data_IF_765769231132
#
_entry.id   IF_765769231132
#
_cell.length_a   1.000
_cell.length_b   1.000
_cell.length_c   1.000
_cell.angle_alpha   90.00
_cell.angle_beta   90.00
_cell.angle_gamma   90.00
#
_symmetry.space_group_name_H-M   'P 1'
#
loop_
_entity.id
_entity.type
_entity.pdbx_description
1 polymer ?
#
# COMPACT_ATOMS: atom_id res chain seq x y z
N UNK A 1 -1.69 -39.87 3.81
CA UNK A 1 -1.63 -40.00 3.07
C UNK A 1 -1.55 -38.42 2.08
N UNK A 2 -1.00 -37.57 2.01
CA UNK A 2 -1.17 -36.41 0.93
C UNK A 2 -0.63 -36.93 -0.65
N UNK A 3 -1.96 -37.03 -1.17
CA UNK A 3 -1.64 -37.40 -2.83
C UNK A 3 -1.66 -36.10 -3.23
N UNK A 4 -1.66 -36.08 -4.84
CA UNK A 4 -1.11 -34.88 -5.62
C UNK A 4 -2.85 -33.60 -4.85
N UNK A 5 -2.76 -32.33 -4.55
CA UNK A 5 -3.44 -31.62 -4.50
C UNK A 5 -4.54 -31.49 -5.52
N UNK A 6 -5.85 -31.59 -5.44
CA UNK A 6 -6.56 -31.75 -6.38
C UNK A 6 -7.31 -30.92 -6.88
N UNK A 7 -6.81 -29.34 -6.53
CA UNK A 7 -7.17 -28.49 -7.41
C UNK A 7 -8.45 -27.94 -6.18
N UNK A 8 -8.97 -26.58 -6.50
CA UNK A 8 -9.67 -25.89 -5.87
C UNK A 8 -10.45 -25.48 -6.99
N UNK A 9 -11.54 -25.74 -7.44
CA UNK A 9 -13.01 -25.62 -8.04
C UNK A 9 -13.94 -24.57 -7.49
N UNK A 10 -13.82 -23.31 -7.85
CA UNK A 10 -15.22 -22.35 -7.07
C UNK A 10 -15.99 -21.73 -8.76
N UNK A 11 -16.35 -20.90 -8.47
CA UNK A 11 -17.47 -20.21 -9.78
C UNK A 11 -16.67 -19.15 -9.47
N UNK A 12 -16.65 -17.88 -11.08
CA UNK A 12 -16.12 -16.58 -10.94
C UNK A 12 -16.13 -15.84 -9.70
N UNK A 13 -17.68 -16.22 -9.21
CA UNK A 13 -18.49 -15.14 -8.25
C UNK A 13 -17.77 -15.41 -7.14
N UNK A 14 -17.43 -16.21 -6.79
CA UNK A 14 -16.81 -16.99 -5.54
C UNK A 14 -15.30 -16.51 -5.41
N UNK A 15 -15.10 -16.68 -6.21
CA UNK A 15 -13.29 -15.94 -6.61
C UNK A 15 -13.43 -14.42 -6.61
N UNK A 16 -13.84 -14.14 -7.43
CA UNK A 16 -14.64 -12.45 -7.16
C UNK A 16 -14.06 -12.16 -5.96
N UNK A 17 -15.13 -12.76 -5.06
CA UNK A 17 -15.38 -12.28 -3.77
C UNK A 17 -14.33 -12.67 -2.94
N UNK A 18 -13.99 -13.67 -2.58
CA UNK A 18 -12.53 -13.25 -2.29
C UNK A 18 -11.64 -12.50 -2.75
N UNK A 19 -11.44 -13.00 -3.78
CA UNK A 19 -10.19 -11.77 -4.38
C UNK A 19 -10.09 -10.09 -3.92
N UNK A 20 -11.28 -9.94 -3.66
CA UNK A 20 -11.88 -8.86 -2.96
C UNK A 20 -10.55 -7.85 -1.98
N UNK A 21 -10.57 -9.23 -1.04
CA UNK A 21 -9.47 -8.89 0.32
C UNK A 21 -8.16 -8.65 -0.45
N UNK A 22 -7.87 -8.79 -1.74
CA UNK A 22 -6.33 -8.53 -2.39
C UNK A 22 -6.71 -7.12 -3.40
N UNK A 23 -7.96 -6.53 -3.37
CA UNK A 23 -8.14 -5.52 -3.94
C UNK A 23 -8.08 -5.56 -5.68
N UNK A 24 -8.24 -6.72 -5.89
CA UNK A 24 -8.69 -7.53 -6.96
C UNK A 24 -7.19 -7.84 -7.74
N UNK A 25 -6.37 -7.35 -7.51
CA UNK A 25 -5.05 -6.80 -8.07
C UNK A 25 -4.03 -8.28 -8.30
N UNK A 26 -3.35 -8.40 -9.27
CA UNK A 26 -2.34 -9.29 -9.28
C UNK A 26 -1.25 -8.90 -9.67
N UNK A 27 0.02 -10.02 -9.62
CA UNK A 27 1.23 -9.61 -10.55
C UNK A 27 1.70 -11.37 -11.71
N UNK A 28 1.51 -10.91 -12.98
CA UNK A 28 1.71 -11.94 -13.91
C UNK A 28 3.15 -11.94 -13.37
N UNK A 29 3.27 -13.96 -13.68
CA UNK A 29 4.76 -14.45 -13.38
C UNK A 29 4.62 -15.40 -14.37
N UNK A 30 5.41 -15.47 -15.21
CA UNK A 30 5.37 -16.65 -16.60
C UNK A 30 6.75 -16.59 -16.87
N UNK A 31 7.44 -17.75 -17.59
CA UNK A 31 8.70 -17.90 -18.65
C UNK A 31 8.26 -17.41 -19.79
N UNK A 32 9.53 -17.18 -20.57
CA UNK A 32 9.63 -16.36 -21.68
C UNK A 32 8.80 -17.91 -22.76
N UNK A 33 9.09 -18.71 -22.87
CA UNK A 33 8.38 -19.72 -23.38
C UNK A 33 6.82 -19.81 -23.20
N UNK A 34 5.50 -19.19 -22.24
CA UNK A 34 4.55 -19.44 -22.30
C UNK A 34 4.34 -17.61 -22.35
N UNK A 35 5.48 -16.62 -22.50
CA UNK A 35 4.52 -15.36 -23.04
C UNK A 35 3.54 -15.35 -23.78
N UNK A 36 3.15 -15.80 -25.05
CA UNK A 36 2.35 -15.98 -25.66
C UNK A 36 0.83 -16.20 -25.52
N UNK A 37 1.46 -17.44 -24.18
CA UNK A 37 0.55 -18.29 -24.40
C UNK A 37 -0.50 -17.85 -22.73
N UNK A 38 0.25 -16.58 -21.88
CA UNK A 38 -0.42 -15.33 -20.89
C UNK A 38 -0.81 -14.42 -21.44
N UNK A 39 -0.45 -13.96 -22.45
CA UNK A 39 -0.90 -12.61 -23.35
C UNK A 39 -1.99 -12.86 -23.65
N UNK A 40 -2.49 -14.51 -24.44
CA UNK A 40 -3.45 -14.79 -25.36
C UNK A 40 -4.57 -15.03 -24.23
N UNK A 41 -4.50 -15.43 -22.73
CA UNK A 41 -5.42 -15.55 -22.12
C UNK A 41 -5.92 -14.48 -20.79
N UNK A 42 -4.44 -13.17 -21.00
CA UNK A 42 -4.88 -12.06 -20.05
C UNK A 42 -4.91 -10.62 -20.59
N UNK A 43 -5.05 -10.77 -21.84
CA UNK A 43 -4.93 -9.75 -22.84
C UNK A 43 -4.62 -8.13 -22.10
N UNK A 44 -5.50 -7.14 -22.34
CA UNK A 44 -5.35 -5.68 -21.89
C UNK A 44 -4.83 -5.89 -20.27
N UNK A 45 -5.25 -6.05 -19.84
CA UNK A 45 -4.78 -6.98 -18.24
C UNK A 45 -2.88 -6.94 -18.18
N UNK A 46 -2.47 -7.60 -19.16
CA UNK A 46 -1.16 -7.58 -19.29
C UNK A 46 -0.22 -6.14 -18.90
N UNK A 47 -1.01 -4.81 -19.07
CA UNK A 47 -0.42 -3.45 -18.54
C UNK A 47 -0.93 -3.62 -17.12
N UNK A 48 -0.02 -3.68 -16.16
CA UNK A 48 -0.61 -3.16 -14.79
C UNK A 48 -1.35 -2.06 -14.73
N UNK A 49 -1.30 -0.99 -15.53
CA UNK A 49 -2.11 0.26 -15.62
C UNK A 49 -3.10 -0.37 -15.69
N UNK A 50 -4.10 -1.47 -16.85
CA UNK A 50 -5.28 -1.67 -17.33
C UNK A 50 -5.87 -2.21 -16.00
N UNK A 51 -4.76 -3.28 -15.06
CA UNK A 51 -5.51 -3.96 -13.93
C UNK A 51 -5.85 -2.37 -12.96
N UNK A 52 -4.96 -1.57 -12.47
CA UNK A 52 -5.18 -0.55 -11.49
C UNK A 52 -6.17 0.00 -11.62
N UNK A 53 -6.38 0.45 -12.97
CA UNK A 53 -7.79 1.24 -13.30
C UNK A 53 -9.15 0.03 -12.83
N UNK A 54 -8.98 -0.67 -13.99
CA UNK A 54 -10.27 -2.05 -13.01
C UNK A 54 -10.49 -1.71 -11.50
N UNK A 55 -9.23 -2.47 -11.05
CA UNK A 55 -9.41 -2.01 -9.25
C UNK A 55 -9.87 -1.16 -8.77
N UNK A 56 -9.54 0.02 -9.42
CA UNK A 56 -10.09 1.44 -8.73
C UNK A 56 -11.63 1.48 -9.14
N UNK A 57 -12.09 1.04 -10.32
CA UNK A 57 -13.46 1.07 -10.60
C UNK A 57 -14.50 -0.03 -9.67
N UNK A 58 -14.22 -1.28 -9.29
CA UNK A 58 -14.51 -2.07 -8.44
C UNK A 58 -14.63 -1.63 -7.10
N UNK A 59 -13.58 -1.19 -6.53
CA UNK A 59 -13.58 -0.60 -5.34
C UNK A 59 -14.07 0.77 -5.17
N UNK A 60 -14.78 1.69 -6.16
CA UNK A 60 -14.87 2.63 -6.15
C UNK A 60 -16.77 2.28 -6.18
N UNK A 61 -17.03 1.51 -6.85
CA UNK A 61 -18.25 0.95 -6.74
C UNK A 61 -18.71 0.16 -5.43
N UNK A 62 -17.76 -0.48 -4.75
CA UNK A 62 -18.06 -1.31 -3.78
C UNK A 62 -18.63 -0.35 -2.49
N UNK A 63 -17.37 1.10 -2.29
CA UNK A 63 -17.36 2.14 -1.25
C UNK A 63 -18.64 2.99 -1.72
N UNK A 64 -19.65 2.78 -2.65
CA UNK A 64 -20.29 3.73 -3.31
C UNK A 64 -21.89 3.05 -2.63
N UNK A 65 -21.59 1.27 -2.83
CA UNK A 65 -22.77 0.34 -2.67
C UNK A 65 -22.79 0.11 -1.13
N UNK A 66 -21.44 0.13 -0.49
CA UNK A 66 -21.23 0.57 1.50
C UNK A 66 -20.61 1.37 1.64
N UNK A 67 -20.99 2.46 1.41
CA UNK A 67 -20.09 3.35 2.02
C UNK A 67 -19.37 3.84 3.51
N UNK A 68 -20.40 2.70 4.34
CA UNK A 68 -19.75 1.97 5.60
C UNK A 68 -18.61 0.93 5.83
N UNK A 69 -18.06 0.45 4.09
CA UNK A 69 -17.08 -0.33 4.40
C UNK A 69 -15.29 0.30 4.04
N UNK A 70 -14.75 0.56 5.19
CA UNK A 70 -13.52 0.85 5.28
C UNK A 70 -12.25 0.10 4.50
N UNK A 71 -12.36 -1.69 4.34
CA UNK A 71 -11.74 -2.07 2.89
C UNK A 71 -11.91 -1.57 1.65
N UNK A 72 -13.23 -1.19 1.62
CA UNK A 72 -13.37 -0.69 0.18
C UNK A 72 -13.05 0.80 -0.26
N UNK A 73 -12.88 1.45 0.61
CA UNK A 73 -11.90 2.80 0.45
C UNK A 73 -10.57 2.33 0.88
N UNK A 74 -9.77 1.72 1.52
CA UNK A 74 -8.46 1.17 1.23
C UNK A 74 -8.33 0.78 0.15
N UNK A 75 -9.21 0.15 -0.39
CA UNK A 75 -8.68 -0.63 -1.39
C UNK A 75 -8.83 0.48 -3.16
N UNK A 76 -10.05 1.47 -2.55
CA UNK A 76 -9.88 2.77 -3.66
C UNK A 76 -8.54 3.45 -3.36
N UNK A 77 -8.17 4.05 -2.16
CA UNK A 77 -6.98 4.52 -2.25
C UNK A 77 -5.75 3.85 -2.53
N UNK A 78 -5.30 2.53 -2.24
CA UNK A 78 -4.67 1.41 -2.91
C UNK A 78 -4.50 1.92 -4.55
N UNK A 79 -5.53 1.71 -5.23
CA UNK A 79 -5.72 2.07 -6.47
C UNK A 79 -5.31 2.94 -7.12
N UNK A 80 -5.51 4.33 -6.44
CA UNK A 80 -5.05 5.35 -6.45
C UNK A 80 -3.70 5.49 -6.42
N UNK A 81 -3.45 5.58 -5.24
CA UNK A 81 -2.04 5.86 -5.73
C UNK A 81 -1.02 4.56 -6.85
N UNK A 82 -1.74 3.82 -6.77
CA UNK A 82 -1.37 3.40 -7.97
C UNK A 82 -1.08 4.02 -9.25
N UNK A 83 -2.48 4.76 -9.45
CA UNK A 83 -2.51 5.41 -10.55
C UNK A 83 -1.65 6.90 -10.35
N UNK A 84 -1.14 6.63 -9.54
CA UNK A 84 -0.32 8.29 -9.30
C UNK A 84 -1.07 9.41 -9.00
N UNK A 85 -2.30 9.30 -8.25
CA UNK A 85 -3.45 10.20 -7.69
C UNK A 85 -2.85 10.67 -6.32
N UNK A 86 -1.88 10.79 -5.69
CA UNK A 86 -1.96 10.91 -4.34
C UNK A 86 -2.83 11.62 -3.34
N UNK A 87 -3.38 12.58 -3.71
CA UNK A 87 -4.40 13.63 -2.98
C UNK A 87 -5.55 12.75 -3.01
N UNK A 88 -6.13 12.24 -4.28
CA UNK A 88 -7.16 11.07 -4.34
C UNK A 88 -7.32 10.19 -3.49
N UNK A 89 -6.43 9.49 -3.57
CA UNK A 89 -5.48 8.57 -2.31
C UNK A 89 -5.91 8.58 -1.13
N UNK A 90 -5.37 9.28 -0.45
CA UNK A 90 -5.46 10.30 0.65
C UNK A 90 -6.53 10.47 1.48
N UNK A 91 -7.66 11.21 0.76
CA UNK A 91 -8.92 11.25 0.80
C UNK A 91 -9.47 10.07 0.77
N UNK A 92 -9.43 9.20 0.55
CA UNK A 92 -10.01 7.57 0.52
C UNK A 92 -9.47 7.06 1.78
N UNK A 93 -8.31 7.03 2.29
CA UNK A 93 -7.49 6.48 3.02
C UNK A 93 -7.87 6.95 4.29
N UNK A 94 -8.33 8.68 4.42
CA UNK A 94 -8.88 9.16 5.66
C UNK A 94 -10.39 8.65 5.70
N UNK A 95 -10.82 8.16 4.82
CA UNK A 95 -12.06 8.06 4.76
C UNK A 95 -12.40 6.68 5.40
N UNK A 96 -11.53 5.39 5.26
CA UNK A 96 -11.33 4.34 5.53
C UNK A 96 -11.00 3.83 7.34
N UNK A 97 -10.06 4.99 7.53
CA UNK A 97 -9.51 5.85 9.09
C UNK A 97 -10.77 6.07 9.97
N UNK A 98 -11.07 7.06 9.37
CA UNK A 98 -12.31 7.34 9.87
C UNK A 98 -13.75 6.46 10.34
N UNK A 99 -14.07 5.57 9.29
CA UNK A 99 -15.02 4.39 9.30
C UNK A 99 -14.61 3.59 10.32
N UNK A 100 -13.15 3.35 10.42
CA UNK A 100 -12.44 2.10 11.59
C UNK A 100 -12.09 1.41 10.91
N UNK A 101 -10.50 1.01 9.72
CA UNK A 101 -9.85 0.96 9.56
C UNK A 101 -8.97 0.40 10.13
N UNK A 102 -8.49 -1.47 10.59
CA UNK A 102 -7.43 -2.09 11.42
C UNK A 102 -6.49 -1.50 11.60
N UNK A 103 -5.77 -0.42 12.03
CA UNK A 103 -4.50 -0.08 12.68
C UNK A 103 -3.43 -0.88 12.11
N UNK A 104 -3.64 -2.42 12.30
CA UNK A 104 -2.32 -3.43 11.72
C UNK A 104 -2.30 -3.36 10.25
N UNK A 105 -3.47 -2.36 9.32
CA UNK A 105 -3.00 -2.60 7.86
C UNK A 105 -2.08 -2.19 7.97
N UNK A 106 -1.43 -1.17 8.28
CA UNK A 106 -0.29 -0.21 8.15
C UNK A 106 0.82 -1.23 8.42
N UNK A 107 0.83 -2.26 9.34
CA UNK A 107 2.33 -2.92 9.29
C UNK A 107 2.15 -3.50 8.28
N UNK A 108 1.93 -3.67 7.09
CA UNK A 108 2.42 -4.30 6.00
C UNK A 108 1.63 -3.45 4.41
N UNK A 109 1.21 -2.61 4.74
CA UNK A 109 0.43 -1.70 3.47
C UNK A 109 0.65 0.11 3.86
N UNK A 110 1.51 0.05 3.08
CA UNK A 110 2.61 1.63 3.16
C UNK A 110 2.11 2.67 2.19
N UNK A 111 0.90 2.30 1.49
CA UNK A 111 0.52 2.99 0.24
C UNK A 111 -0.18 4.38 1.11
N UNK A 112 -0.59 4.16 2.39
CA UNK A 112 -1.15 5.82 2.94
C UNK A 112 -0.26 6.33 3.02
N UNK A 113 1.10 5.92 3.78
CA UNK A 113 2.36 6.82 3.81
C UNK A 113 2.77 7.48 3.00
N UNK A 114 2.60 7.09 1.15
CA UNK A 114 3.15 7.76 0.36
C UNK A 114 1.69 8.64 -0.31
N UNK A 115 0.83 7.98 0.04
CA UNK A 115 -0.74 8.93 -0.88
C UNK A 115 -0.32 10.25 -0.26
N UNK A 116 -0.28 10.50 1.63
CA UNK A 116 0.19 11.39 2.48
C UNK A 116 1.53 12.14 2.23
N UNK A 117 2.40 11.86 1.68
CA UNK A 117 3.45 12.44 1.41
C UNK A 117 3.70 12.81 0.06
N UNK A 118 3.25 12.40 -1.18
CA UNK A 118 3.26 12.48 -2.48
C UNK A 118 2.09 14.56 -2.43
N UNK A 119 1.34 13.69 -1.59
CA UNK A 119 -0.31 14.93 -1.52
C UNK A 119 0.49 16.17 -0.71
N UNK A 120 1.16 16.08 -0.12
CA UNK A 120 1.98 17.40 1.28
C UNK A 120 1.57 17.01 2.26
N UNK A 121 0.79 16.12 2.38
CA UNK A 121 -0.05 16.10 3.78
C UNK A 121 1.09 15.71 4.90
N UNK A 122 2.36 16.03 4.96
CA UNK A 122 3.30 15.90 6.32
C UNK A 122 2.61 15.71 7.75
N UNK A 123 2.19 16.85 8.10
CA UNK A 123 1.30 16.94 9.30
C UNK A 123 0.64 15.12 9.66
N UNK A 124 -0.35 15.01 8.66
CA UNK A 124 -1.03 13.87 8.21
C UNK A 124 -0.26 12.19 8.68
N UNK A 125 0.69 12.76 7.92
CA UNK A 125 1.71 10.94 7.84
C UNK A 125 2.38 11.43 9.05
N UNK A 126 3.00 12.20 9.23
CA UNK A 126 3.58 11.92 10.64
C UNK A 126 2.68 11.70 11.87
N UNK A 127 1.21 11.79 11.88
CA UNK A 127 0.32 11.34 12.74
C UNK A 127 -0.03 9.95 13.19
N UNK A 128 -0.18 9.71 11.87
CA UNK A 128 -0.62 7.99 11.66
C UNK A 128 0.62 7.42 11.59
N UNK A 129 2.15 7.78 11.21
CA UNK A 129 3.20 6.77 11.86
C UNK A 129 3.63 6.93 13.02
N UNK A 130 2.93 8.29 13.79
CA UNK A 130 3.16 7.90 15.61
C UNK A 130 2.14 7.29 16.36
N UNK A 131 1.32 7.46 15.52
CA UNK A 131 -0.29 6.30 16.13
C UNK A 131 0.96 4.59 15.72
N UNK A 132 0.62 4.69 14.62
CA UNK A 132 1.29 3.35 14.33
C UNK A 132 2.51 2.40 14.85
N UNK A 133 3.37 3.81 15.40
CA UNK A 133 4.80 3.28 16.12
C UNK A 133 4.20 3.00 17.63
N UNK A 134 3.34 3.60 17.86
CA UNK A 134 3.18 3.63 19.04
C UNK A 134 2.23 2.53 19.99
N UNK A 135 1.58 1.75 18.88
CA UNK A 135 0.83 0.32 18.71
C UNK A 135 2.01 -1.04 18.21
N UNK A 136 2.90 -0.48 17.45
CA UNK A 136 3.81 -0.97 16.74
C UNK A 136 4.93 -0.49 16.54
N UNK A 137 6.00 -0.51 17.64
CA UNK A 137 7.27 0.01 17.69
C UNK A 137 8.47 -0.94 16.80
N UNK A 138 8.37 -1.58 16.19
CA UNK A 138 9.22 -2.51 15.82
C UNK A 138 8.98 -2.28 14.05
N UNK A 139 8.25 -1.21 13.42
CA UNK A 139 8.54 -1.40 12.11
C UNK A 139 9.19 -0.63 11.25
N UNK A 140 10.23 -0.71 10.57
CA UNK A 140 11.42 0.04 9.88
C UNK A 140 10.72 1.33 9.46
N UNK A 141 10.16 0.40 8.19
CA UNK A 141 9.12 1.03 7.06
C UNK A 141 8.67 2.60 8.21
N UNK A 142 7.49 2.61 9.06
CA UNK A 142 7.15 3.22 9.91
C UNK A 142 8.28 4.89 10.14
N UNK A 143 9.37 4.50 10.49
CA UNK A 143 10.09 5.41 11.25
C UNK A 143 10.85 6.06 10.19
N UNK A 144 11.12 5.42 8.80
CA UNK A 144 11.69 5.79 7.82
C UNK A 144 10.42 6.88 6.74
N UNK A 145 8.73 6.56 7.15
CA UNK A 145 8.26 7.58 6.63
C UNK A 145 7.72 8.73 7.50
N UNK A 146 7.95 8.61 9.02
CA UNK A 146 7.57 9.84 10.02
C UNK A 146 9.21 10.59 9.59
N UNK A 147 10.40 9.91 9.51
CA UNK A 147 11.38 10.76 8.91
C UNK A 147 11.18 11.57 7.83
N UNK A 148 10.95 11.07 6.62
CA UNK A 148 9.79 11.77 5.00
C UNK A 148 9.57 12.92 5.64
N UNK A 149 8.31 12.72 6.06
CA UNK A 149 7.27 13.78 6.88
C UNK A 149 8.33 14.94 7.54
N UNK A 150 8.93 14.42 8.57
CA UNK A 150 9.83 15.81 9.27
C UNK A 150 10.46 16.62 8.25
N UNK A 151 11.52 15.99 7.51
CA UNK A 151 12.11 16.28 6.72
C UNK A 151 11.66 17.11 5.74
N UNK A 152 10.56 17.06 5.04
CA UNK A 152 9.72 17.57 4.26
C UNK A 152 9.50 19.33 4.98
N UNK A 153 9.05 18.94 6.40
CA UNK A 153 8.08 20.13 7.27
C UNK A 153 10.01 20.75 7.54
N UNK A 154 10.81 20.46 7.18
CA UNK A 154 12.31 21.25 8.01
C UNK A 154 12.39 20.21 9.00
N UNK A 155 12.00 19.90 10.31
CA UNK A 155 12.66 18.82 11.13
C UNK A 155 13.68 18.33 10.70
N UNK A 156 14.81 18.83 10.37
CA UNK A 156 16.20 17.50 9.90
C UNK A 156 16.42 16.84 10.86
N UNK A 157 16.48 17.07 12.41
CA UNK A 157 17.00 16.87 13.55
C UNK A 157 15.76 15.62 14.02
N UNK A 158 14.60 16.18 13.79
CA UNK A 158 13.84 14.89 13.74
C UNK A 158 13.57 13.60 12.86
N UNK A 159 13.87 14.40 11.67
CA UNK A 159 14.32 13.27 10.77
C UNK A 159 15.33 12.19 10.60
N UNK A 160 16.04 12.95 10.98
CA UNK A 160 17.75 12.25 11.54
C UNK A 160 17.58 11.43 12.39
N UNK A 161 16.86 11.03 13.56
CA UNK A 161 16.48 10.34 14.87
C UNK A 161 15.56 9.73 14.44
N UNK A 162 14.42 9.56 13.11
CA UNK A 162 13.32 8.63 13.13
C UNK A 162 14.37 7.82 11.91
N UNK A 163 14.87 8.03 10.89
CA UNK A 163 15.71 7.32 10.27
C UNK A 163 16.96 6.72 10.74
N UNK A 164 17.22 6.80 11.96
CA UNK A 164 18.96 6.32 12.52
C UNK A 164 17.59 5.36 13.12
N UNK A 165 16.65 5.39 13.76
CA UNK A 165 15.68 3.71 14.37
C UNK A 165 15.31 3.61 13.41
N UNK A 166 14.87 3.60 12.10
CA UNK A 166 14.80 3.02 11.25
C UNK A 166 16.38 1.79 10.69
N UNK A 167 17.08 2.27 10.83
CA UNK A 167 18.57 1.77 10.66
C UNK A 167 18.88 0.68 11.95
N UNK A 168 18.26 1.39 13.00
CA UNK A 168 18.62 0.22 14.22
C UNK A 168 17.65 -1.01 14.02
N UNK A 169 16.76 -0.59 14.00
CA UNK A 169 15.71 -2.15 13.61
C UNK A 169 16.09 -2.74 12.67
N UNK A 170 16.60 -2.13 11.06
CA UNK A 170 16.94 -2.67 10.42
C UNK A 170 18.31 -2.11 9.60
N UNK A 171 19.51 -2.93 9.90
CA UNK A 171 20.57 -2.25 9.11
C UNK A 171 20.90 -2.61 8.15
N UNK A 172 20.04 -3.15 7.19
CA UNK A 172 20.03 -3.50 5.42
C UNK A 172 18.94 -2.68 5.27
N UNK A 173 18.43 -2.12 5.78
CA UNK A 173 17.23 -0.94 5.03
C UNK A 173 17.70 0.45 4.38
N UNK A 174 18.25 0.20 3.06
CA UNK A 174 19.00 1.09 2.13
C UNK A 174 18.22 2.16 2.20
N UNK A 175 16.82 2.36 2.35
CA UNK A 175 16.43 3.46 1.96
C UNK A 175 16.50 4.80 3.41
N UNK A 176 16.98 3.95 4.32
CA UNK A 176 17.29 4.74 5.77
C UNK A 176 18.71 5.48 5.97
N UNK A 177 19.39 4.08 5.11
CA UNK A 177 20.79 5.11 5.37
C UNK A 177 21.44 5.77 4.22
N UNK A 178 20.52 5.68 3.03
CA UNK A 178 20.49 6.72 1.71
C UNK A 178 19.79 8.07 2.82
N UNK A 179 18.79 7.79 2.99
CA UNK A 179 18.25 9.41 3.94
C UNK A 179 19.31 9.65 4.82
N UNK A 180 20.53 9.25 5.34
CA UNK A 180 21.07 9.90 6.54
C UNK A 180 22.04 10.22 5.85
N UNK A 181 22.86 9.60 4.85
CA UNK A 181 23.68 10.39 4.10
C UNK A 181 23.30 11.37 3.34
N UNK A 182 22.03 11.72 2.69
CA UNK A 182 21.50 13.05 2.35
C UNK A 182 21.92 13.91 3.99
N UNK A 183 21.28 13.84 4.72
CA UNK A 183 21.03 14.84 5.39
C UNK A 183 22.24 15.15 6.26
N UNK A 184 23.59 14.50 5.81
CA UNK A 184 25.01 14.54 6.86
C UNK A 184 26.29 15.02 5.81
N UNK A 185 25.17 15.30 4.39
CA UNK A 185 25.93 15.95 3.17
C UNK A 185 26.08 17.48 3.05
#
# INVERSE_FOLDING_TARGET
>A
PKGPYPGIRMSYADLARLWRAFNRTYVLVYDDGRAAAAEAVVGEDMDDRTMWEQAQELAQSDAQANPQDAFAWFNLGSSLEALGRPADAAVAFDQARVIGLPWRMLWYQFAPFRAYYDSGRYDELIAVADATIATAGNIEETFYWKGRGLQALGDLEGARRAYQRAAELNSNYADAAAALTELGG
#
